data_IF_379899004288
#
_entry.id   IF_379899004288
#
_cell.length_a   1.000
_cell.length_b   1.000
_cell.length_c   1.000
_cell.angle_alpha   90.00
_cell.angle_beta   90.00
_cell.angle_gamma   90.00
#
_symmetry.space_group_name_H-M   'P 1'
#
loop_
_entity.id
_entity.type
_entity.pdbx_description
1 polymer ?
#
# COMPACT_ATOMS: atom_id res chain seq x y z
N UNK A 1 25.22 19.29 -3.47
CA UNK A 1 23.74 18.97 -3.80
C UNK A 1 22.83 18.41 -2.41
N UNK A 2 21.65 18.98 -2.60
CA UNK A 2 21.24 18.67 -1.15
C UNK A 2 21.08 16.88 -0.83
N UNK A 3 21.39 16.30 0.53
CA UNK A 3 21.54 15.26 0.33
C UNK A 3 19.83 14.62 0.25
N UNK A 4 19.58 12.99 1.22
CA UNK A 4 18.67 12.52 1.54
C UNK A 4 17.45 12.74 1.98
N UNK A 5 18.49 13.76 3.53
CA UNK A 5 17.53 14.28 4.31
C UNK A 5 16.95 15.60 3.97
N UNK A 6 18.19 16.28 3.29
CA UNK A 6 17.65 17.39 2.53
C UNK A 6 16.19 17.66 1.81
N UNK A 7 16.28 16.76 1.03
CA UNK A 7 15.54 16.47 -0.20
C UNK A 7 13.78 16.14 0.50
N UNK A 8 14.41 14.93 1.82
CA UNK A 8 12.69 14.67 2.75
C UNK A 8 12.00 15.71 3.40
N UNK A 9 13.13 16.60 3.75
CA UNK A 9 12.84 17.73 4.58
C UNK A 9 11.48 18.76 3.49
N UNK A 10 12.43 19.18 2.16
CA UNK A 10 12.11 19.84 1.10
C UNK A 10 10.09 19.03 0.74
N UNK A 11 10.36 17.72 0.51
CA UNK A 11 9.15 17.08 0.49
C UNK A 11 8.06 16.96 1.42
N UNK A 12 8.45 16.91 2.52
CA UNK A 12 7.61 16.71 3.79
C UNK A 12 6.92 18.26 4.16
N UNK A 13 7.62 19.39 3.52
CA UNK A 13 7.34 20.96 3.48
C UNK A 13 6.13 20.93 2.33
N UNK A 14 6.51 20.21 1.13
CA UNK A 14 5.37 20.63 0.13
C UNK A 14 4.16 19.93 0.76
N UNK A 15 3.21 19.90 1.14
CA UNK A 15 1.69 19.27 1.23
C UNK A 15 1.44 18.57 -0.25
N UNK A 16 0.96 17.89 -0.30
CA UNK A 16 0.11 16.21 -1.04
C UNK A 16 -0.56 15.50 -0.91
N UNK A 17 -1.34 16.06 -0.18
CA UNK A 17 -2.88 15.37 0.36
C UNK A 17 -3.19 14.93 -0.73
N UNK A 18 -4.05 13.32 -1.12
CA UNK A 18 -4.35 12.30 -1.99
C UNK A 18 -5.66 13.34 -2.84
N UNK A 19 -5.29 13.54 -4.13
CA UNK A 19 -5.37 14.38 -4.78
C UNK A 19 -5.04 15.69 -5.41
N UNK A 20 -4.05 16.28 -4.22
CA UNK A 20 -3.36 17.26 -4.45
C UNK A 20 -2.01 16.94 -4.84
N UNK A 21 -1.44 16.13 -5.83
CA UNK A 21 0.10 16.02 -5.65
C UNK A 21 0.89 16.73 -6.37
N UNK A 22 0.49 18.07 -7.32
CA UNK A 22 1.31 19.03 -8.63
C UNK A 22 2.10 19.50 -8.00
N UNK A 23 1.98 20.09 -6.75
CA UNK A 23 3.49 20.33 -6.21
C UNK A 23 4.73 19.85 -5.83
N UNK A 24 4.31 18.82 -5.42
CA UNK A 24 5.63 17.70 -5.15
C UNK A 24 5.87 17.14 -6.19
N UNK A 25 4.98 16.63 -7.23
CA UNK A 25 5.45 15.87 -8.38
C UNK A 25 6.23 17.34 -8.95
N UNK A 26 6.15 18.05 -9.08
CA UNK A 26 6.87 19.50 -9.22
C UNK A 26 7.83 19.58 -8.98
N UNK A 27 8.38 19.51 -7.99
CA UNK A 27 9.39 19.54 -7.07
C UNK A 27 10.07 18.12 -7.15
N UNK A 28 9.77 17.28 -7.19
CA UNK A 28 10.64 15.71 -7.67
C UNK A 28 11.06 15.84 -9.06
N UNK A 29 10.40 16.39 -9.99
CA UNK A 29 10.52 15.97 -11.87
C UNK A 29 11.67 17.78 -11.55
N UNK A 30 11.89 18.70 -10.72
CA UNK A 30 12.58 19.48 -11.17
C UNK A 30 14.29 19.26 -10.43
N UNK A 31 13.96 18.75 -9.19
CA UNK A 31 15.14 18.04 -8.29
C UNK A 31 15.64 17.02 -9.63
N UNK A 32 14.86 16.28 -10.24
CA UNK A 32 15.52 14.99 -11.26
C UNK A 32 16.15 15.66 -12.44
N UNK A 33 15.51 16.45 -12.51
CA UNK A 33 16.21 17.31 -13.73
C UNK A 33 17.40 17.99 -13.94
N UNK A 34 17.60 18.78 -12.73
CA UNK A 34 18.29 19.14 -12.06
C UNK A 34 19.75 18.78 -11.56
N UNK A 35 19.40 17.51 -11.44
CA UNK A 35 20.52 15.98 -11.34
C UNK A 35 20.92 16.06 -12.43
N UNK A 36 20.33 16.04 -13.59
CA UNK A 36 20.94 15.49 -15.20
C UNK A 36 20.31 13.97 -15.67
N UNK A 37 18.98 13.59 -14.35
CA UNK A 37 18.18 12.47 -14.61
C UNK A 37 17.20 12.74 -15.94
N UNK A 38 16.95 11.98 -16.86
CA UNK A 38 15.46 11.40 -17.74
C UNK A 38 14.41 11.51 -16.38
N UNK A 39 13.64 12.43 -16.72
CA UNK A 39 12.24 12.32 -15.90
C UNK A 39 10.94 12.76 -16.99
N UNK A 40 10.07 12.12 -16.59
CA UNK A 40 8.57 11.98 -17.14
C UNK A 40 7.69 12.44 -16.20
N UNK A 41 6.98 13.40 -16.05
CA UNK A 41 5.85 13.71 -15.17
C UNK A 41 4.38 13.88 -16.12
N UNK A 42 3.45 12.75 -15.84
CA UNK A 42 2.32 12.74 -16.57
C UNK A 42 1.21 12.60 -15.76
N UNK A 43 -0.16 12.53 -15.48
CA UNK A 43 -1.32 12.37 -14.92
C UNK A 43 -1.26 11.53 -14.40
N UNK A 44 -0.44 10.50 -14.12
CA UNK A 44 -0.09 8.64 -13.27
C UNK A 44 0.80 9.07 -12.22
N UNK A 45 2.09 10.16 -12.55
CA UNK A 45 2.67 10.30 -11.61
C UNK A 45 4.16 10.94 -12.19
N UNK A 46 5.40 10.59 -11.54
CA UNK A 46 6.54 11.13 -12.11
C UNK A 46 7.39 9.77 -11.95
N UNK A 47 8.05 9.44 -13.49
CA UNK A 47 8.54 8.71 -13.78
C UNK A 47 9.90 9.23 -14.36
N UNK A 48 11.30 8.46 -13.50
CA UNK A 48 12.82 8.44 -13.78
C UNK A 48 13.55 7.19 -14.37
N UNK A 49 14.12 7.85 -15.68
CA UNK A 49 14.40 6.89 -16.46
C UNK A 49 16.28 6.51 -16.32
N UNK A 50 16.61 5.33 -15.87
CA UNK A 50 18.16 5.19 -16.62
C UNK A 50 18.71 4.11 -17.22
N UNK A 51 18.85 4.34 -18.30
CA UNK A 51 19.24 2.95 -19.23
C UNK A 51 20.93 2.79 -19.18
N UNK A 52 21.02 1.39 -18.87
CA UNK A 52 22.28 0.70 -19.21
C UNK A 52 22.89 0.93 -20.64
N UNK A 53 24.02 0.99 -20.82
CA UNK A 53 25.05 0.98 -22.52
C UNK A 53 24.67 -0.72 -23.00
N UNK A 54 23.46 -1.81 -22.38
CA UNK A 54 23.53 -2.83 -23.16
C UNK A 54 22.08 -3.11 -23.02
N UNK A 55 21.35 -3.48 -23.63
CA UNK A 55 19.76 -4.52 -23.15
C UNK A 55 20.30 -5.71 -22.10
N UNK A 56 19.25 -5.69 -21.92
CA UNK A 56 18.74 -6.74 -20.03
C UNK A 56 18.02 -6.25 -19.37
N UNK A 57 17.57 -6.75 -18.07
CA UNK A 57 16.52 -6.81 -17.29
C UNK A 57 16.46 -5.46 -16.94
N UNK A 58 15.17 -5.23 -16.54
CA UNK A 58 14.36 -3.95 -15.97
C UNK A 58 14.00 -3.97 -14.56
N UNK A 59 14.38 -3.13 -13.68
CA UNK A 59 14.07 -3.13 -12.27
C UNK A 59 13.40 -1.87 -11.92
N UNK A 60 12.35 -1.92 -11.35
CA UNK A 60 11.49 -1.02 -11.12
C UNK A 60 11.85 -0.64 -9.24
N UNK A 61 12.18 0.90 -8.60
CA UNK A 61 12.33 1.67 -7.48
C UNK A 61 10.74 2.07 -7.76
N UNK A 62 9.36 1.98 -6.94
CA UNK A 62 8.24 1.86 -6.77
C UNK A 62 8.19 3.08 -5.49
N UNK A 63 7.03 3.97 -5.24
CA UNK A 63 6.72 4.17 -4.28
C UNK A 63 5.71 5.43 -4.89
N UNK A 64 4.82 6.22 -3.87
CA UNK A 64 4.09 7.17 -4.02
C UNK A 64 4.25 8.91 -3.38
N UNK A 65 3.73 9.87 -3.90
CA UNK A 65 3.81 10.96 -3.48
C UNK A 65 2.62 11.75 -2.63
N UNK A 66 1.49 10.66 -2.94
CA UNK A 66 0.53 11.30 -1.40
C UNK A 66 0.50 10.85 -0.45
N UNK A 67 0.05 11.74 0.78
CA UNK A 67 0.19 11.67 2.10
C UNK A 67 -1.49 11.19 2.31
N UNK A 68 -2.03 10.55 3.58
CA UNK A 68 -3.59 11.30 4.49
C UNK A 68 -3.20 12.41 4.57
N UNK A 69 -4.82 13.05 4.90
CA UNK A 69 -4.66 14.46 5.86
C UNK A 69 -4.38 14.12 7.16
N UNK A 70 -4.48 14.90 7.49
CA UNK A 70 -3.15 15.17 8.88
C UNK A 70 -4.14 14.29 10.02
N UNK A 71 -5.41 15.06 10.05
CA UNK A 71 -6.19 14.44 11.36
C UNK A 71 -6.01 15.42 12.68
N UNK A 72 -6.66 15.02 13.24
CA UNK A 72 -6.06 16.22 15.04
C UNK A 72 -4.79 14.83 15.73
N UNK A 73 -4.88 15.75 16.96
CA UNK A 73 -4.06 15.51 17.60
C UNK A 73 -2.49 15.95 17.30
N UNK A 74 -1.80 16.27 16.05
CA UNK A 74 -0.31 16.80 16.05
C UNK A 74 -0.34 17.47 17.09
N UNK A 75 0.73 17.45 17.77
CA UNK A 75 1.46 18.62 18.50
C UNK A 75 2.46 19.44 18.14
N UNK A 76 2.85 19.09 16.71
CA UNK A 76 3.50 20.09 15.50
C UNK A 76 2.92 20.45 14.22
N UNK A 77 3.32 21.47 13.40
CA UNK A 77 2.70 21.29 12.31
C UNK A 77 2.82 20.23 10.98
N UNK A 78 2.09 19.29 10.96
CA UNK A 78 2.38 18.72 9.58
C UNK A 78 3.08 18.95 8.96
N UNK A 79 3.35 19.63 8.12
CA UNK A 79 3.82 19.85 7.18
C UNK A 79 5.26 20.58 7.12
N UNK A 80 5.74 21.57 8.50
CA UNK A 80 6.84 21.71 8.92
C UNK A 80 7.74 20.76 9.45
N UNK A 81 8.71 20.53 8.56
CA UNK A 81 9.62 19.27 8.68
C UNK A 81 10.61 19.80 9.92
N UNK A 82 10.13 18.92 11.04
CA UNK A 82 10.88 19.11 12.38
C UNK A 82 12.13 18.08 12.53
N UNK A 83 12.73 18.40 12.72
CA UNK A 83 14.36 17.67 13.01
C UNK A 83 14.18 17.56 14.81
N UNK A 84 14.40 16.36 15.47
CA UNK A 84 14.89 16.21 16.70
C UNK A 84 15.53 15.05 16.85
N UNK A 85 17.15 15.21 17.30
CA UNK A 85 18.05 13.85 17.36
C UNK A 85 18.17 13.53 16.20
N UNK A 86 17.60 12.06 16.34
CA UNK A 86 17.82 11.58 14.58
C UNK A 86 16.66 11.29 13.90
N UNK A 87 15.49 12.00 14.42
CA UNK A 87 14.04 11.30 13.85
C UNK A 87 13.75 12.86 12.97
N UNK A 88 13.11 12.64 11.91
CA UNK A 88 12.40 13.86 11.11
C UNK A 88 10.89 13.50 11.19
N UNK A 89 9.96 14.49 12.32
CA UNK A 89 8.57 14.46 12.24
C UNK A 89 8.03 15.55 10.89
N UNK A 90 6.48 15.21 10.56
CA UNK A 90 5.75 15.45 9.64
C UNK A 90 4.89 14.41 9.13
N UNK A 91 3.90 14.84 8.36
CA UNK A 91 3.10 13.87 7.74
C UNK A 91 3.67 13.80 6.36
N UNK A 92 3.55 11.96 6.04
CA UNK A 92 4.41 11.23 5.13
C UNK A 92 6.07 11.37 5.23
N UNK A 93 6.71 11.56 6.23
CA UNK A 93 8.00 11.68 6.50
C UNK A 93 8.36 10.27 6.69
N UNK A 94 7.54 9.35 7.04
CA UNK A 94 7.65 7.90 6.94
C UNK A 94 7.13 7.27 5.94
N UNK A 95 5.99 7.82 5.47
CA UNK A 95 4.93 7.06 4.58
C UNK A 95 4.38 8.13 3.57
N UNK A 96 5.10 8.61 2.49
CA UNK A 96 6.26 7.16 1.68
C UNK A 96 7.76 8.02 2.11
N UNK A 97 7.25 9.21 1.71
CA UNK A 97 8.36 11.04 1.33
C UNK A 97 9.81 10.18 1.52
N UNK A 98 9.75 9.19 2.58
CA UNK A 98 11.18 8.83 2.87
C UNK A 98 11.55 7.62 2.34
N UNK A 99 11.25 6.72 1.26
CA UNK A 99 11.36 5.94 0.08
C UNK A 99 11.79 7.30 -1.06
N UNK A 100 10.86 8.25 -1.27
CA UNK A 100 10.51 8.77 -2.33
C UNK A 100 12.34 9.54 -2.67
N UNK A 101 12.36 10.27 -0.89
CA UNK A 101 13.73 10.66 -1.46
C UNK A 101 15.00 10.04 -1.30
N UNK A 102 14.77 9.05 -0.85
CA UNK A 102 15.96 7.51 -1.01
C UNK A 102 16.49 6.74 -2.02
N UNK A 103 15.02 6.93 -3.06
CA UNK A 103 15.09 6.06 -4.42
C UNK A 103 15.42 7.00 -4.82
N UNK A 104 15.26 8.34 -5.41
CA UNK A 104 15.21 9.42 -6.05
C UNK A 104 17.27 9.86 -6.02
N UNK A 105 17.51 10.02 -4.84
CA UNK A 105 19.31 10.02 -4.41
C UNK A 105 19.76 9.05 -4.95
N UNK A 106 19.10 7.52 -4.80
CA UNK A 106 20.06 5.98 -5.21
C UNK A 106 20.34 6.24 -7.07
N UNK A 107 19.07 6.85 -7.41
CA UNK A 107 19.42 6.88 -9.10
C UNK A 107 20.21 7.78 -9.15
N UNK A 108 20.41 9.10 -8.48
CA UNK A 108 21.66 10.12 -9.01
C UNK A 108 22.54 9.38 -8.57
N UNK A 109 22.87 8.62 -7.56
CA UNK A 109 24.07 7.85 -7.05
C UNK A 109 24.88 7.30 -8.34
N UNK A 110 23.78 6.52 -8.90
CA UNK A 110 23.84 5.14 -10.31
C UNK A 110 24.27 6.12 -11.22
N UNK A 111 23.67 7.49 -11.13
CA UNK A 111 24.43 8.44 -12.55
C UNK A 111 25.33 9.26 -12.63
N UNK A 112 25.63 9.40 -11.17
CA UNK A 112 27.01 10.12 -10.95
C UNK A 112 28.08 8.84 -10.58
N UNK A 113 28.39 7.45 -10.55
CA UNK A 113 29.10 6.57 -10.54
C UNK A 113 29.65 6.14 -12.31
N UNK A 114 28.32 7.05 -13.01
CA UNK A 114 28.89 6.44 -14.59
C UNK A 114 27.52 5.91 -15.29
N UNK A 115 26.34 5.82 -14.27
CA UNK A 115 25.12 5.31 -15.16
C UNK A 115 25.09 3.34 -14.73
N UNK A 116 24.80 2.24 -14.56
CA UNK A 116 24.57 1.19 -15.34
C UNK A 116 25.12 0.32 -16.51
N UNK A 117 25.70 -0.74 -16.41
CA UNK A 117 26.08 -1.67 -17.68
C UNK A 117 25.32 -1.74 -18.49
N UNK A 118 24.27 -2.61 -17.83
CA UNK A 118 23.40 -3.60 -18.44
C UNK A 118 21.89 -3.49 -18.06
N UNK A 119 20.48 -2.93 -19.17
CA UNK A 119 19.33 -2.92 -18.08
C UNK A 119 18.82 -1.41 -18.25
N UNK A 120 17.66 -1.64 -17.23
CA UNK A 120 16.99 -0.48 -17.12
C UNK A 120 16.63 -0.14 -15.73
N UNK A 121 17.03 1.31 -15.25
CA UNK A 121 16.50 0.90 -13.77
C UNK A 121 14.72 2.37 -14.25
N UNK A 122 14.17 1.60 -13.69
CA UNK A 122 12.82 2.66 -13.31
C UNK A 122 12.49 3.13 -12.05
N UNK A 123 12.27 4.62 -11.90
CA UNK A 123 11.87 4.85 -10.52
C UNK A 123 10.44 5.92 -10.80
N UNK A 124 9.49 4.96 -10.34
CA UNK A 124 7.90 5.41 -10.20
C UNK A 124 7.11 5.87 -8.80
N UNK A 125 6.93 7.15 -8.57
CA UNK A 125 6.29 7.73 -7.87
C UNK A 125 4.76 8.30 -8.44
N UNK A 126 3.91 7.38 -7.90
CA UNK A 126 2.54 7.20 -7.85
C UNK A 126 2.05 8.74 -7.44
N UNK A 127 0.73 8.71 -7.76
CA UNK A 127 -0.53 9.47 -7.45
C UNK A 127 -1.79 8.86 -6.69
N UNK A 128 -2.28 9.10 -5.41
CA UNK A 128 -3.68 8.88 -5.16
C UNK A 128 -3.40 7.05 -4.72
N UNK A 129 -2.03 7.16 -4.07
CA UNK A 129 -1.84 5.71 -3.27
C UNK A 129 -3.26 5.18 -2.14
N UNK A 130 -2.96 6.47 -1.22
CA UNK A 130 -3.61 5.98 -0.05
C UNK A 130 -5.08 6.28 -0.29
N UNK A 131 -5.67 6.16 -1.69
CA UNK A 131 -7.12 6.24 -1.74
C UNK A 131 -7.97 5.34 -3.16
N UNK A 132 -7.46 5.79 -4.14
CA UNK A 132 -8.25 5.12 -5.56
C UNK A 132 -6.42 4.02 -6.20
N UNK A 133 -5.59 4.43 -5.87
CA UNK A 133 -4.43 3.46 -6.55
C UNK A 133 -4.55 3.48 -8.42
N UNK A 134 -5.31 3.87 -8.70
CA UNK A 134 -5.64 3.92 -10.21
C UNK A 134 -4.29 4.50 -11.04
N UNK A 135 -4.15 5.26 -10.57
CA UNK A 135 -2.77 6.41 -11.33
C UNK A 135 -1.33 5.26 -11.65
N UNK A 136 -1.08 4.40 -9.95
CA UNK A 136 0.22 3.52 -10.58
C UNK A 136 -0.07 1.71 -11.64
N UNK A 137 -1.32 1.84 -11.53
CA UNK A 137 -1.89 0.70 -12.66
C UNK A 137 -1.24 1.55 -14.37
N UNK A 138 -2.02 2.43 -14.24
CA UNK A 138 -1.25 3.09 -15.72
C UNK A 138 0.07 3.06 -15.85
N UNK A 139 0.62 4.10 -14.67
CA UNK A 139 2.38 4.01 -14.50
C UNK A 139 2.85 2.96 -14.85
N UNK A 140 2.34 2.10 -14.56
CA UNK A 140 3.20 0.24 -14.76
C UNK A 140 2.87 -0.16 -16.00
N UNK A 141 1.28 -0.09 -16.71
CA UNK A 141 1.10 -0.27 -17.90
C UNK A 141 2.14 0.25 -19.01
N UNK A 142 2.02 1.65 -18.96
CA UNK A 142 3.01 2.36 -19.39
C UNK A 142 4.29 2.26 -19.38
N UNK A 143 5.08 1.86 -18.60
CA UNK A 143 6.43 1.57 -18.55
C UNK A 143 6.97 0.64 -19.77
N UNK A 144 6.09 -0.34 -19.95
CA UNK A 144 6.03 -1.67 -20.25
C UNK A 144 6.45 -3.08 -19.34
N UNK A 145 7.57 -3.75 -20.21
CA UNK A 145 8.26 -4.66 -18.84
C UNK A 145 8.77 -4.49 -18.06
N UNK A 146 8.42 -4.83 -16.81
CA UNK A 146 9.28 -4.97 -15.58
C UNK A 146 9.63 -6.12 -14.90
N UNK A 147 10.83 -6.28 -14.73
CA UNK A 147 11.68 -7.80 -14.50
C UNK A 147 11.56 -7.85 -13.00
N UNK A 148 11.62 -7.08 -12.36
CA UNK A 148 11.97 -6.86 -10.76
C UNK A 148 11.29 -5.66 -10.16
N UNK A 149 11.11 -4.91 -9.10
CA UNK A 149 9.80 -4.12 -8.55
C UNK A 149 10.22 -4.68 -7.23
N UNK A 150 10.92 -3.07 -6.77
CA UNK A 150 10.63 -2.93 -4.90
C UNK A 150 9.76 -1.77 -4.88
N UNK A 151 9.34 -1.99 -3.74
CA UNK A 151 8.38 -1.02 -3.17
C UNK A 151 8.55 -0.71 -2.36
N UNK A 152 8.24 1.23 -2.00
CA UNK A 152 9.23 1.96 -1.23
C UNK A 152 8.15 2.02 0.02
N UNK A 153 7.72 1.52 0.93
CA UNK A 153 6.73 1.29 1.61
C UNK A 153 7.61 1.64 2.91
N UNK A 154 6.79 2.22 4.47
CA UNK A 154 7.81 1.85 5.82
C UNK A 154 7.92 0.20 6.59
N UNK A 155 8.87 -0.55 6.22
CA UNK A 155 8.71 -1.64 6.63
C UNK A 155 10.14 -1.85 8.02
N UNK A 156 10.94 -0.54 8.09
CA UNK A 156 12.28 0.09 8.86
C UNK A 156 13.24 -1.01 8.01
N UNK A 157 13.65 -0.75 7.05
CA UNK A 157 14.04 -1.65 5.97
C UNK A 157 14.33 -3.45 6.01
N UNK A 158 12.97 -4.22 6.35
CA UNK A 158 12.94 -4.88 6.55
C UNK A 158 12.37 -5.62 5.08
N UNK A 159 12.46 -6.86 4.60
CA UNK A 159 11.47 -7.58 3.32
C UNK A 159 10.44 -8.11 4.09
N UNK A 160 9.38 -7.10 3.15
CA UNK A 160 7.86 -7.91 3.33
C UNK A 160 7.90 -8.64 1.74
N UNK A 161 8.00 -9.72 2.17
CA UNK A 161 7.96 -11.00 1.40
C UNK A 161 6.54 -11.47 0.99
N UNK A 162 5.62 -11.07 1.18
CA UNK A 162 3.93 -11.15 1.23
C UNK A 162 3.28 -10.21 1.63
N UNK A 163 1.73 -9.32 1.10
CA UNK A 163 1.22 -8.55 1.11
C UNK A 163 0.15 -9.39 1.58
N UNK A 164 -1.14 -8.47 2.33
CA UNK A 164 -2.69 -8.58 2.31
C UNK A 164 -2.89 -7.60 1.13
N UNK A 165 -4.05 -8.66 0.59
CA UNK A 165 -5.41 -7.51 -0.37
C UNK A 165 -6.51 -7.12 0.99
N UNK A 166 -6.85 -6.45 -0.52
CA UNK A 166 -8.10 -5.64 0.22
C UNK A 166 -9.43 -6.11 -0.23
N UNK A 167 -10.44 -6.60 -0.04
CA UNK A 167 -11.42 -6.55 -0.33
C UNK A 167 -12.72 -6.00 0.20
N UNK A 168 -13.64 -5.16 -0.18
CA UNK A 168 -14.40 -4.81 0.24
C UNK A 168 -16.19 -5.09 0.08
N UNK A 169 -17.08 -5.58 0.50
CA UNK A 169 -18.88 -6.28 0.82
C UNK A 169 -19.28 -5.47 1.59
N UNK A 170 -20.80 -4.98 1.33
CA UNK A 170 -21.64 -4.94 1.67
C UNK A 170 -22.46 -5.97 1.84
N UNK A 171 -23.23 -6.13 3.48
CA UNK A 171 -24.06 -7.25 3.48
C UNK A 171 -25.24 -6.92 3.52
N UNK A 172 -26.49 -6.69 3.21
CA UNK A 172 -28.13 -6.48 3.22
C UNK A 172 -28.86 -7.15 3.35
N UNK A 173 -29.50 -7.29 4.97
CA UNK A 173 -30.59 -7.77 5.23
C UNK A 173 -31.71 -7.40 4.95
N UNK A 174 -32.43 -7.83 4.53
CA UNK A 174 -33.94 -7.52 4.28
C UNK A 174 -34.88 -8.03 5.52
N UNK A 175 -36.22 -7.20 5.70
CA UNK A 175 -36.86 -7.57 6.99
C UNK A 175 -38.19 -7.50 6.86
N UNK A 176 -39.66 -7.41 7.57
CA UNK A 176 -40.43 -6.98 7.25
C UNK A 176 -40.82 -5.43 8.05
N UNK A 177 -40.97 -4.06 7.79
CA UNK A 177 -41.49 -3.02 8.60
C UNK A 177 -42.43 -3.17 9.61
N UNK A 178 -42.96 -3.31 10.19
CA UNK A 178 -44.13 -3.43 11.22
C UNK A 178 -43.83 -2.32 12.65
N UNK A 179 -45.09 -2.53 13.77
CA UNK A 179 -45.27 -2.12 14.69
C UNK A 179 -44.45 -3.28 15.49
N UNK A 180 -43.14 -2.86 16.32
CA UNK A 180 -42.75 -3.70 17.01
C UNK A 180 -43.13 -4.51 17.64
N UNK A 181 -44.53 -4.05 18.58
CA UNK A 181 -45.29 -4.42 19.74
C UNK A 181 -46.27 -6.16 18.81
N UNK A 182 -45.91 -6.12 17.82
CA UNK A 182 -46.86 -7.10 17.03
C UNK A 182 -45.98 -8.28 16.25
N UNK A 183 -44.37 -7.92 16.13
CA UNK A 183 -43.48 -8.74 15.90
C UNK A 183 -43.59 -10.05 16.50
N UNK A 184 -44.29 -10.61 17.67
CA UNK A 184 -43.99 -11.44 17.95
C UNK A 184 -45.00 -12.77 17.27
N UNK A 185 -46.32 -12.39 16.95
CA UNK A 185 -47.74 -12.61 16.34
C UNK A 185 -47.53 -13.73 15.45
N UNK A 186 -47.04 -13.13 14.15
CA UNK A 186 -46.47 -14.16 13.01
C UNK A 186 -45.39 -14.77 12.94
N UNK A 187 -45.16 -16.03 13.01
CA UNK A 187 -43.87 -17.50 12.79
C UNK A 187 -43.38 -17.07 11.60
N UNK A 188 -43.70 -16.52 10.30
CA UNK A 188 -42.21 -16.24 9.63
C UNK A 188 -41.86 -14.70 9.25
N UNK A 189 -41.97 -13.83 10.77
CA UNK A 189 -41.77 -12.66 10.71
C UNK A 189 -39.74 -12.48 10.42
N UNK A 190 -39.85 -11.35 9.74
CA UNK A 190 -38.05 -11.06 9.35
C UNK A 190 -37.69 -9.62 9.87
N UNK A 191 -36.94 -9.62 10.83
CA UNK A 191 -36.30 -8.61 11.19
C UNK A 191 -35.23 -8.37 10.72
N UNK A 192 -34.97 -7.12 10.10
CA UNK A 192 -33.31 -6.97 8.76
C UNK A 192 -32.27 -7.09 10.21
N UNK A 193 -32.55 -6.49 11.42
CA UNK A 193 -31.05 -6.56 12.12
C UNK A 193 -30.93 -7.68 12.83
N UNK A 194 -31.99 -8.16 13.51
CA UNK A 194 -31.76 -10.07 14.29
C UNK A 194 -31.41 -11.05 12.45
N UNK A 195 -31.69 -10.96 11.41
CA UNK A 195 -30.82 -11.74 10.65
C UNK A 195 -29.01 -11.34 9.82
N UNK A 196 -29.01 -9.59 10.05
CA UNK A 196 -27.69 -9.55 9.89
C UNK A 196 -27.31 -9.99 11.18
N UNK A 197 -27.38 -9.82 12.01
CA UNK A 197 -26.56 -9.89 13.50
C UNK A 197 -25.98 -11.85 13.35
N UNK A 198 -26.87 -12.43 12.87
CA UNK A 198 -27.23 -14.03 12.63
C UNK A 198 -26.26 -14.22 11.51
N UNK A 199 -26.18 -13.54 10.46
CA UNK A 199 -25.17 -13.36 9.67
C UNK A 199 -23.61 -13.18 9.79
N UNK A 200 -23.50 -12.17 10.54
CA UNK A 200 -22.38 -11.35 10.74
C UNK A 200 -21.70 -12.69 11.99
N UNK A 201 -22.23 -13.35 12.89
CA UNK A 201 -21.74 -14.17 13.51
C UNK A 201 -21.46 -15.60 12.99
N UNK A 202 -21.89 -15.95 11.70
CA UNK A 202 -21.49 -16.98 10.74
C UNK A 202 -20.51 -16.50 10.14
N UNK A 203 -19.95 -15.49 10.20
CA UNK A 203 -18.58 -14.89 9.38
C UNK A 203 -17.43 -15.33 10.25
N UNK A 204 -17.51 -15.33 11.84
CA UNK A 204 -16.20 -15.67 12.83
C UNK A 204 -15.45 -17.07 12.00
N UNK A 205 -14.17 -16.97 11.39
CA UNK A 205 -13.83 -18.55 11.41
C UNK A 205 -14.01 -18.89 9.92
N UNK A 206 -14.75 -17.86 9.33
CA UNK A 206 -15.87 -18.47 7.85
C UNK A 206 -14.39 -18.49 6.68
N UNK A 207 -12.95 -17.83 7.19
CA UNK A 207 -11.89 -18.23 6.33
C UNK A 207 -10.92 -18.55 6.66
N UNK A 208 -11.12 -19.24 8.14
CA UNK A 208 -9.79 -19.85 8.84
C UNK A 208 -9.53 -20.83 8.71
N UNK A 209 -10.19 -21.82 7.43
CA UNK A 209 -9.94 -23.06 7.32
C UNK A 209 -8.63 -23.06 5.92
N UNK A 210 -8.04 -22.13 5.88
CA UNK A 210 -6.89 -21.91 5.24
C UNK A 210 -5.90 -20.86 5.75
N UNK A 211 -4.97 -21.01 5.54
CA UNK A 211 -3.81 -20.48 6.42
C UNK A 211 -2.53 -20.41 5.51
N UNK A 212 -2.05 -18.98 5.20
CA UNK A 212 -1.03 -18.67 4.77
C UNK A 212 0.37 -18.97 5.48
N UNK A 213 1.47 -19.51 5.30
CA UNK A 213 2.35 -19.89 6.11
C UNK A 213 3.35 -18.23 6.49
N UNK A 214 3.27 -17.07 5.64
CA UNK A 214 3.56 -15.99 6.35
C UNK A 214 2.32 -14.81 7.08
N UNK A 215 1.09 -15.08 6.23
CA UNK A 215 0.26 -13.96 6.39
C UNK A 215 -0.84 -14.30 7.44
N UNK A 216 -0.55 -15.79 7.61
CA UNK A 216 -2.05 -16.26 8.30
C UNK A 216 -3.13 -16.28 8.00
N UNK A 217 -3.99 -16.15 8.39
CA UNK A 217 -5.60 -16.74 8.18
C UNK A 217 -5.80 -15.32 7.12
N UNK A 218 -6.95 -15.34 6.30
CA UNK A 218 -7.41 -14.11 6.08
C UNK A 218 -8.50 -13.67 6.77
N UNK A 219 -9.17 -12.28 7.27
CA UNK A 219 -9.60 -11.68 7.83
C UNK A 219 -10.93 -11.20 7.72
N UNK A 220 -12.04 -11.18 8.06
CA UNK A 220 -13.49 -10.24 8.05
C UNK A 220 -13.76 -9.75 9.02
N UNK A 221 -13.86 -8.26 8.89
CA UNK A 221 -14.14 -7.21 9.71
C UNK A 221 -15.22 -6.59 9.79
N UNK A 222 -16.60 -6.84 10.39
CA UNK A 222 -17.06 -5.59 10.13
C UNK A 222 -16.62 -4.27 10.26
N UNK A 223 -17.07 -2.92 9.91
CA UNK A 223 -16.69 -1.77 10.28
C UNK A 223 -17.37 -0.88 10.40
N UNK A 224 -18.72 -0.82 9.61
CA UNK A 224 -19.93 -0.08 9.91
C UNK A 224 -21.44 -1.14 9.74
N UNK A 225 -21.87 -0.35 10.50
CA UNK A 225 -23.12 -0.89 10.74
C UNK A 225 -24.77 0.14 10.39
N UNK A 226 -25.53 -0.13 9.80
CA UNK A 226 -26.68 0.99 9.79
C UNK A 226 -27.95 0.06 9.64
N UNK A 227 -29.05 0.78 10.65
CA UNK A 227 -29.97 -0.12 10.73
C UNK A 227 -31.05 0.82 11.67
N UNK A 228 -32.61 0.78 11.35
CA UNK A 228 -33.10 0.91 11.94
C UNK A 228 -34.00 2.13 11.66
N UNK A 229 -35.22 3.08 11.60
CA UNK A 229 -35.93 3.86 11.52
C UNK A 229 -36.65 4.53 12.23
N UNK A 230 -37.01 3.81 13.44
CA UNK A 230 -37.67 4.30 14.68
C UNK A 230 -37.54 2.92 15.72
N UNK A 231 -37.94 3.77 17.30
CA UNK A 231 -37.95 3.10 18.13
C UNK A 231 -39.15 2.01 18.41
N UNK A 232 -39.93 1.86 17.64
CA UNK A 232 -41.52 1.38 17.52
C UNK A 232 -41.87 0.58 16.53
N UNK A 233 -40.93 0.50 15.62
CA UNK A 233 -40.74 0.24 14.43
C UNK A 233 -39.10 -0.97 14.03
N UNK A 234 -40.07 -2.20 13.55
CA UNK A 234 -39.25 -3.21 12.45
C UNK A 234 -38.33 -2.89 11.80
N UNK A 235 -37.07 -2.98 11.43
CA UNK A 235 -36.42 -2.21 10.74
C UNK A 235 -36.19 -3.10 9.07
N UNK A 236 -36.90 -2.72 8.15
CA UNK A 236 -36.79 -3.39 6.51
C UNK A 236 -35.87 -3.74 6.13
N UNK A 237 -34.52 -2.80 6.78
CA UNK A 237 -33.53 -2.95 6.27
C UNK A 237 -32.26 -3.08 7.15
N UNK A 238 -31.17 -3.62 6.97
CA UNK A 238 -30.23 -3.52 8.00
C UNK A 238 -28.90 -4.21 7.02
N UNK A 239 -27.75 -2.86 6.82
CA UNK A 239 -26.32 -3.08 6.22
C UNK A 239 -25.34 -3.16 7.28
N UNK A 240 -24.41 -4.08 6.84
CA UNK A 240 -23.46 -3.99 7.21
C UNK A 240 -22.20 -3.85 6.17
N UNK A 241 -20.81 -2.93 5.98
CA UNK A 241 -19.81 -3.09 5.47
C UNK A 241 -18.84 -3.89 6.49
N UNK A 242 -18.25 -4.96 4.76
CA UNK A 242 -17.16 -5.73 5.90
C UNK A 242 -15.70 -5.47 4.79
N UNK A 243 -14.51 -5.17 5.78
CA UNK A 243 -13.09 -5.11 5.36
C UNK A 243 -12.36 -6.16 5.55
N UNK A 244 -11.93 -6.72 4.69
CA UNK A 244 -11.61 -8.17 4.15
C UNK A 244 -10.01 -8.14 3.77
N UNK A 245 -9.30 -8.67 4.84
CA UNK A 245 -8.29 -8.81 4.52
C UNK A 245 -7.91 -10.40 3.97
N UNK A 246 -7.39 -10.31 2.95
CA UNK A 246 -7.28 -11.54 1.79
C UNK A 246 -6.08 -11.90 2.07
N UNK A 247 -5.63 -13.06 1.77
CA UNK A 247 -4.04 -13.83 1.55
C UNK A 247 -3.90 -14.77 -0.01
N UNK A 248 -2.88 -14.82 0.17
CA UNK A 248 -2.94 -15.77 -1.24
C UNK A 248 -3.50 -17.33 -1.14
N UNK A 249 -4.47 -17.99 -0.38
CA UNK A 249 -4.51 -19.28 0.31
C UNK A 249 -5.84 -18.99 -0.30
N UNK A 250 -6.40 -17.44 -0.34
CA UNK A 250 -7.63 -17.31 -1.19
C UNK A 250 -7.80 -16.22 -2.20
N UNK A 251 -8.79 -16.59 -3.39
CA UNK A 251 -9.06 -15.81 -4.33
C UNK A 251 -10.20 -14.72 -3.68
N UNK A 252 -10.64 -13.62 -4.57
CA UNK A 252 -11.55 -12.42 -4.00
C UNK A 252 -12.89 -13.22 -3.99
N UNK A 253 -12.65 -14.19 -5.66
CA UNK A 253 -14.20 -14.91 -6.04
C UNK A 253 -14.39 -16.13 -4.67
N UNK A 254 -13.56 -16.58 -4.33
CA UNK A 254 -13.58 -17.78 -3.60
C UNK A 254 -13.85 -17.59 -2.05
N UNK A 255 -13.79 -16.12 -1.60
CA UNK A 255 -14.41 -15.17 -0.64
C UNK A 255 -15.64 -14.76 -0.84
N UNK A 256 -16.14 -14.32 -2.17
CA UNK A 256 -17.47 -13.93 -2.52
C UNK A 256 -18.47 -15.33 -2.92
N UNK A 257 -17.97 -16.10 -2.71
CA UNK A 257 -18.17 -17.72 -3.40
C UNK A 257 -18.77 -18.16 -1.73
N UNK A 258 -18.03 -18.54 -1.22
CA UNK A 258 -18.24 -18.38 0.73
C UNK A 258 -18.90 -17.56 1.45
N UNK A 259 -19.07 -16.53 1.23
CA UNK A 259 -19.81 -15.45 1.83
C UNK A 259 -21.20 -15.67 1.87
N UNK A 260 -21.59 -15.89 -0.10
CA UNK A 260 -22.97 -16.19 -0.48
C UNK A 260 -23.69 -17.86 0.50
N UNK A 261 -22.32 -18.43 0.70
CA UNK A 261 -23.27 -19.52 1.11
C UNK A 261 -23.16 -19.60 2.51
N UNK A 262 -22.50 -18.85 3.14
CA UNK A 262 -22.41 -18.66 4.52
C UNK A 262 -23.49 -17.52 5.32
N UNK A 263 -24.24 -16.49 4.60
CA UNK A 263 -24.85 -15.83 5.11
C UNK A 263 -26.34 -16.04 4.21
N UNK A 264 -27.96 -15.31 4.82
CA UNK A 264 -28.80 -15.05 4.10
C UNK A 264 -29.14 -13.90 3.31
N UNK A 265 -28.53 -12.96 3.98
CA UNK A 265 -28.03 -11.70 3.44
C UNK A 265 -27.50 -11.25 2.37
N UNK A 266 -27.95 -10.51 1.24
CA UNK A 266 -27.48 -10.05 -0.14
C UNK A 266 -25.80 -9.76 -0.16
N UNK A 267 -25.12 -10.59 -0.89
CA UNK A 267 -23.62 -10.60 -0.60
C UNK A 267 -23.39 -9.03 -1.92
N UNK A 268 -22.73 -8.24 -1.53
CA UNK A 268 -22.39 -6.92 -2.83
C UNK A 268 -21.00 -6.64 -2.65
N UNK A 269 -20.45 -7.37 -3.46
CA UNK A 269 -18.87 -6.69 -3.48
C UNK A 269 -18.64 -5.61 -3.92
N UNK A 270 -18.03 -4.46 -3.25
CA UNK A 270 -18.19 -2.99 -3.76
C UNK A 270 -16.85 -2.92 -4.09
N UNK A 271 -15.60 -3.92 -4.05
CA UNK A 271 -14.44 -3.51 -4.36
C UNK A 271 -13.45 -5.12 -3.89
N UNK A 272 -12.82 -5.45 -5.44
CA UNK A 272 -12.10 -6.50 -5.26
C UNK A 272 -10.81 -6.40 -6.04
N UNK A 273 -10.44 -5.08 -6.31
CA UNK A 273 -9.12 -5.33 -7.04
C UNK A 273 -8.20 -4.92 -6.40
N UNK A 274 -7.45 -5.02 -5.26
CA UNK A 274 -6.30 -5.46 -4.84
C UNK A 274 -6.46 -6.68 -3.78
N UNK A 275 -5.75 -7.10 -5.11
CA UNK A 275 -5.38 -8.69 -4.56
C UNK A 275 -4.51 -9.04 -3.92
N UNK A 276 -4.38 -9.78 -3.17
CA UNK A 276 -2.84 -10.13 -2.02
C UNK A 276 -1.64 -10.90 -3.00
N UNK A 277 -0.55 -10.20 -2.69
CA UNK A 277 0.78 -10.20 -3.57
C UNK A 277 1.64 -11.10 -2.55
N UNK A 278 2.91 -12.15 -3.19
CA UNK A 278 3.54 -12.90 -2.74
C UNK A 278 5.20 -12.77 -3.85
N UNK A 279 6.40 -12.43 -3.17
CA UNK A 279 7.75 -12.67 -3.77
C UNK A 279 7.37 -14.06 -4.46
N UNK A 280 8.02 -13.86 -5.34
CA UNK A 280 7.90 -15.78 -6.19
C UNK A 280 9.02 -16.19 -5.54
N UNK A 281 9.01 -17.83 -5.48
CA UNK A 281 9.50 -18.65 -5.11
C UNK A 281 11.22 -18.22 -6.17
N UNK A 282 11.73 -18.62 -5.42
CA UNK A 282 13.60 -18.97 -6.17
C UNK A 282 13.76 -16.96 -6.46
N UNK A 283 13.30 -16.09 -6.27
CA UNK A 283 13.40 -14.67 -6.34
C UNK A 283 14.78 -13.90 -6.40
N UNK A 284 15.08 -13.82 -7.37
CA UNK A 284 16.61 -13.10 -7.67
C UNK A 284 16.93 -11.66 -7.16
N UNK A 285 15.72 -10.93 -6.65
CA UNK A 285 15.83 -9.70 -6.13
C UNK A 285 15.63 -9.99 -4.81
N UNK A 286 14.77 -11.07 -4.18
CA UNK A 286 14.84 -11.47 -2.80
C UNK A 286 16.80 -11.98 -2.28
N UNK A 287 17.02 -12.63 -3.10
CA UNK A 287 18.55 -13.71 -2.98
C UNK A 287 19.94 -12.07 -2.72
N UNK A 288 19.39 -11.03 -4.30
CA UNK A 288 20.76 -10.30 -3.82
C UNK A 288 20.05 -9.31 -2.95
N UNK A 289 18.79 -9.05 -2.31
CA UNK A 289 18.82 -8.34 -1.06
C UNK A 289 19.51 -8.74 0.05
N UNK A 290 19.05 -10.04 0.52
CA UNK A 290 19.31 -10.70 1.57
C UNK A 290 20.78 -10.60 1.65
N UNK A 291 21.47 -11.04 0.46
CA UNK A 291 23.11 -10.96 0.72
C UNK A 291 23.56 -9.49 0.97
N UNK A 292 22.82 -7.81 0.29
CA UNK A 292 22.98 -7.08 0.82
C UNK A 292 22.75 -6.61 2.33
N UNK A 293 21.57 -7.21 2.74
CA UNK A 293 21.28 -7.02 4.52
C UNK A 293 21.10 -8.36 4.70
N UNK A 294 21.82 -9.02 5.31
CA UNK A 294 21.56 -10.19 5.95
C UNK A 294 21.09 -10.50 6.94
N UNK A 295 20.95 -9.48 7.99
CA UNK A 295 20.27 -9.10 9.05
C UNK A 295 18.76 -8.91 8.91
N UNK A 296 18.48 -8.46 7.93
CA UNK A 296 16.69 -8.03 7.67
C UNK A 296 16.14 -9.20 8.02
N UNK A 297 14.92 -8.61 8.32
CA UNK A 297 13.59 -9.86 8.60
C UNK A 297 13.13 -10.03 7.58
N UNK A 298 12.50 -11.04 6.69
CA UNK A 298 11.19 -11.88 6.54
C UNK A 298 9.99 -11.62 6.95
N UNK A 299 8.92 -10.82 6.49
CA UNK A 299 7.98 -10.91 6.94
C UNK A 299 6.76 -10.48 5.86
N UNK A 300 5.56 -11.43 6.58
CA UNK A 300 4.17 -10.77 6.23
C UNK A 300 3.36 -8.82 6.06
N UNK A 301 3.76 -8.33 5.19
CA UNK A 301 2.95 -7.54 5.61
C UNK A 301 1.22 -7.43 5.70
N UNK A 302 0.80 -6.41 6.72
CA UNK A 302 -0.66 -6.94 7.02
C UNK A 302 -1.30 -5.18 6.34
N UNK A 303 -0.66 -4.88 5.65
CA UNK A 303 -1.25 -3.34 4.96
C UNK A 303 -1.05 -3.90 3.19
N UNK A 304 -1.77 -3.57 2.30
CA UNK A 304 -1.80 -3.53 0.69
C UNK A 304 -1.22 -2.23 0.28
N UNK A 305 -0.82 -2.18 -0.99
CA UNK A 305 -0.02 -1.17 -1.60
C UNK A 305 -0.13 -1.40 -2.65
N UNK A 306 0.55 -0.67 -3.88
CA UNK A 306 0.86 -0.41 -5.51
C UNK A 306 1.51 -1.61 -5.53
N UNK A 307 2.17 -2.50 -4.87
CA UNK A 307 2.73 -3.86 -5.36
C UNK A 307 1.43 -5.23 -6.16
N UNK A 308 0.41 -4.50 -5.83
CA UNK A 308 -0.69 -4.75 -6.17
C UNK A 308 -0.80 -5.01 -7.83
N UNK A 309 -0.16 -3.80 -8.13
CA UNK A 309 -0.16 -3.99 -10.01
C UNK A 309 1.15 -4.28 -10.59
N UNK A 310 2.60 -4.58 -9.24
CA UNK A 310 3.63 -5.52 -10.13
C UNK A 310 3.48 -7.18 -9.40
N UNK A 311 1.87 -7.82 -8.90
CA UNK A 311 2.01 -8.91 -8.91
C UNK A 311 2.66 -9.82 -9.69
N UNK A 312 2.71 -9.58 -10.60
CA UNK A 312 3.40 -10.83 -11.77
C UNK A 312 5.01 -10.37 -11.72
N UNK A 313 5.64 -9.75 -11.26
CA UNK A 313 6.70 -9.09 -11.23
C UNK A 313 7.53 -9.67 -10.08
N UNK A 314 8.63 -10.13 -10.26
CA UNK A 314 9.85 -10.29 -8.85
C UNK A 314 9.97 -9.30 -7.90
N UNK A 315 8.93 -9.03 -7.05
CA UNK A 315 8.97 -8.50 -6.06
C UNK A 315 8.62 -7.96 -4.76
N UNK A 316 8.93 -7.11 -3.63
CA UNK A 316 9.19 -7.18 -2.39
C UNK A 316 9.04 -5.55 -2.30
N UNK A 317 8.14 -5.67 -0.52
CA UNK A 317 8.48 -4.15 0.08
C UNK A 317 9.75 -4.02 0.90
N UNK A 318 10.34 -2.55 1.02
CA UNK A 318 11.35 -2.59 1.49
C UNK A 318 11.74 -0.85 1.71
N UNK A 319 11.76 0.01 2.65
CA UNK A 319 11.91 0.98 2.71
C UNK A 319 11.81 1.83 4.29
N UNK A 320 12.85 2.70 4.38
CA UNK A 320 13.04 3.07 5.85
C UNK A 320 11.33 3.81 6.56
N UNK A 321 11.69 3.65 7.72
CA UNK A 321 10.17 4.11 8.77
C UNK A 321 9.37 2.60 9.28
N UNK A 322 8.30 3.00 10.12
CA UNK A 322 7.57 1.79 10.02
C UNK A 322 6.08 1.95 9.76
N UNK A 323 5.30 0.99 9.21
CA UNK A 323 3.86 1.52 9.28
C UNK A 323 3.14 1.34 10.39
N UNK A 324 3.59 1.46 11.47
CA UNK A 324 2.55 1.36 12.88
C UNK A 324 2.43 2.96 13.24
N UNK A 325 3.59 3.90 12.02
CA UNK A 325 3.67 5.70 12.45
C UNK A 325 3.06 6.16 11.40
N UNK A 326 2.76 5.16 10.01
CA UNK A 326 1.87 6.02 9.15
C UNK A 326 0.35 6.03 9.79
N UNK A 327 -0.23 7.10 8.94
CA UNK A 327 -1.28 7.56 9.53
C UNK A 327 -1.64 8.42 11.00
N UNK A 328 -0.37 8.12 11.80
CA UNK A 328 -0.69 8.65 13.90
C UNK A 328 -0.54 10.11 13.26
N UNK A 329 -0.57 11.20 14.21
CA UNK A 329 0.11 12.27 14.47
C UNK A 329 1.58 12.18 15.05
N UNK A 330 1.97 12.90 14.97
CA UNK A 330 3.39 13.35 15.00
C UNK A 330 4.42 11.78 14.06
N UNK A 331 3.93 11.58 12.65
CA UNK A 331 4.28 10.63 12.27
C UNK A 331 5.88 11.03 11.86
N UNK A 332 7.22 10.28 12.07
CA UNK A 332 8.25 10.46 11.94
C UNK A 332 8.75 9.27 11.53
N UNK A 333 9.95 9.62 10.84
CA UNK A 333 11.40 8.15 10.24
C UNK A 333 12.68 8.78 10.97
N UNK A 334 13.42 8.00 10.80
CA UNK A 334 14.95 7.98 12.07
C UNK A 334 15.78 8.22 10.65
N UNK A 335 16.36 8.93 10.62
CA UNK A 335 17.14 9.69 9.78
C UNK A 335 18.42 8.80 8.94
N UNK A 336 19.45 7.97 10.16
CA UNK A 336 19.77 7.03 9.49
C UNK A 336 19.36 5.63 8.49
N UNK A 337 18.06 5.70 8.71
CA UNK A 337 17.19 4.24 8.08
C UNK A 337 17.19 5.00 6.22
N UNK A 338 16.71 6.50 6.43
CA UNK A 338 16.94 7.17 4.97
C UNK A 338 17.94 6.79 3.83
N UNK A 339 18.97 7.19 5.23
CA UNK A 339 20.52 7.10 4.56
C UNK A 339 20.43 5.96 4.34
N UNK A 340 20.69 5.22 4.42
CA UNK A 340 20.87 3.15 4.45
C UNK A 340 19.81 2.73 3.41
N UNK A 341 18.45 3.07 3.32
CA UNK A 341 17.85 3.40 2.25
C UNK A 341 18.52 3.39 0.83
N UNK A 342 18.90 4.55 1.16
CA UNK A 342 19.50 5.36 -0.67
C UNK A 342 21.05 4.50 -0.82
N UNK A 343 21.65 4.17 0.19
CA UNK A 343 22.76 2.92 -0.41
C UNK A 343 22.36 1.78 -0.50
N UNK A 344 21.22 1.44 0.11
CA UNK A 344 20.72 0.33 -0.11
C UNK A 344 20.02 -0.15 -1.57
N UNK A 345 19.22 1.08 -2.20
CA UNK A 345 18.40 0.62 -3.23
C UNK A 345 19.54 0.79 -4.90
N UNK A 346 20.55 1.93 -4.34
CA UNK A 346 21.63 1.92 -5.34
C UNK A 346 22.20 0.51 -5.77
N UNK A 347 22.92 -0.36 -4.32
CA UNK A 347 23.42 -1.08 -4.96
C UNK A 347 22.68 -2.25 -4.99
N UNK A 348 21.27 -2.55 -4.62
CA UNK A 348 20.31 -3.89 -5.21
C UNK A 348 19.76 -3.64 -6.37
N UNK A 349 19.66 -2.20 -7.04
CA UNK A 349 20.15 -2.30 -8.31
C UNK A 349 20.97 -2.39 -9.03
N UNK A 350 22.22 -2.44 -9.10
CA UNK A 350 23.54 -3.22 -9.20
C UNK A 350 23.41 -4.35 -9.31
N UNK A 351 23.12 -4.88 -7.90
CA UNK A 351 23.59 -6.12 -7.79
C UNK A 351 22.58 -7.21 -8.70
N UNK A 352 21.00 -6.34 -8.58
CA UNK A 352 19.97 -7.54 -9.61
C UNK A 352 20.72 -7.35 -11.03
N UNK A 353 20.80 -6.02 -11.45
CA UNK A 353 20.91 -5.83 -12.90
C UNK A 353 22.59 -6.95 -13.22
N UNK A 354 23.38 -6.92 -12.81
CA UNK A 354 24.76 -7.52 -12.99
C UNK A 354 24.47 -9.15 -12.63
N UNK A 355 23.47 -9.79 -12.24
CA UNK A 355 23.37 -11.22 -11.48
C UNK A 355 24.22 -11.62 -10.61
N UNK A 356 24.69 -10.97 -9.77
CA UNK A 356 25.71 -11.11 -8.71
C UNK A 356 25.35 -10.78 -7.49
#
# INVERSE_FOLDING_TARGET
>A
MPGEVELLKRLVATPSVSGDETAVAQLVEETARSWGLEVLRDPTGVRIELSGYTPGQTIALVSHLDVVPPGSGWTRDPFTPTVEGTRLFGRGSGDAKASVAAMLCAAKDLLDAGGIDAGRLLVIFGYAEETKNTTMEQAVQAAGQIDAAVIGEPTNLNFAIAQRGLMMVDLLAQGDQRHAGYAADDGEFSNAVVALARDLLQLDRLLARRTHPILGQATITPTMLEAGISRNVTPPVAKAVLDIRSTPSWTHEEIAEALREAVRSSVIVTSRRLVPCETPAGSQLLAAAERLRPKAEKFGSPTCSDWVFLRHTDALKCGPGTSRRSHTPDEYVDLPEVTAARSFYAQLVRAYLSGR
#
